data_IF_993754173812
#
_entry.id   IF_993754173812
#
_cell.length_a   1.000
_cell.length_b   1.000
_cell.length_c   1.000
_cell.angle_alpha   90.00
_cell.angle_beta   90.00
_cell.angle_gamma   90.00
#
_symmetry.space_group_name_H-M   'P 1'
#
loop_
_entity.id
_entity.type
_entity.pdbx_description
1 polymer ?
2 polymer ?
3 water ?
#
# COMPACT_ATOMS: atom_id res chain seq x y z
N UNK A 2 -28.52 -4.21 -2.32
CA UNK A 2 -27.24 -4.92 -2.55
C UNK A 2 -27.34 -5.70 -3.86
N UNK A 3 -26.88 -5.10 -4.96
CA UNK A 3 -26.94 -5.77 -6.26
C UNK A 3 -26.01 -6.97 -6.29
N UNK A 4 -24.72 -6.74 -6.07
CA UNK A 4 -23.76 -7.82 -6.04
C UNK A 4 -23.55 -8.20 -4.58
N UNK A 5 -23.38 -9.48 -4.31
CA UNK A 5 -23.15 -9.95 -2.95
C UNK A 5 -21.94 -10.84 -2.89
N UNK A 6 -21.05 -10.56 -1.95
CA UNK A 6 -19.84 -11.36 -1.80
C UNK A 6 -19.51 -11.63 -0.35
N UNK A 7 -19.35 -12.91 0.00
CA UNK A 7 -19.02 -13.25 1.39
C UNK A 7 -17.75 -12.51 1.78
N UNK A 8 -17.81 -11.70 2.84
CA UNK A 8 -16.66 -10.93 3.30
C UNK A 8 -15.31 -11.66 3.41
N UNK A 9 -15.30 -12.90 3.86
CA UNK A 9 -14.02 -13.62 4.00
C UNK A 9 -14.06 -15.11 3.67
N UNK A 10 -12.92 -15.62 3.21
CA UNK A 10 -12.78 -17.04 2.84
C UNK A 10 -11.34 -17.50 2.96
N UNK A 11 -11.16 -18.77 3.32
CA UNK A 11 -9.82 -19.34 3.47
C UNK A 11 -9.68 -20.78 3.02
N UNK A 12 -8.46 -21.17 2.71
CA UNK A 12 -8.14 -22.54 2.28
C UNK A 12 -6.64 -22.69 2.37
N UNK A 13 -6.16 -23.92 2.42
CA UNK A 13 -4.74 -24.20 2.55
C UNK A 13 -3.89 -24.01 1.30
N UNK A 14 -2.59 -23.89 1.53
CA UNK A 14 -1.57 -23.72 0.50
C UNK A 14 -1.59 -24.84 -0.55
N UNK A 15 -1.41 -24.47 -1.81
CA UNK A 15 -1.38 -25.46 -2.88
C UNK A 15 -2.73 -26.09 -3.16
N UNK A 16 -3.79 -25.50 -2.60
CA UNK A 16 -5.14 -25.99 -2.75
C UNK A 16 -5.93 -25.15 -3.75
N UNK A 17 -7.13 -25.60 -4.09
CA UNK A 17 -8.00 -24.90 -5.01
C UNK A 17 -9.23 -24.42 -4.25
N UNK A 18 -9.64 -23.17 -4.50
CA UNK A 18 -10.81 -22.59 -3.84
C UNK A 18 -11.70 -21.86 -4.84
N UNK A 19 -13.00 -21.79 -4.53
CA UNK A 19 -13.95 -21.13 -5.41
C UNK A 19 -14.76 -20.04 -4.74
N UNK A 20 -14.70 -18.83 -5.28
CA UNK A 20 -15.43 -17.68 -4.74
C UNK A 20 -16.78 -17.50 -5.45
N UNK A 21 -17.74 -16.92 -4.74
CA UNK A 21 -19.07 -16.73 -5.30
C UNK A 21 -19.56 -15.30 -5.30
N UNK A 22 -20.03 -14.86 -6.47
CA UNK A 22 -20.56 -13.52 -6.68
C UNK A 22 -22.01 -13.70 -7.08
N UNK A 23 -22.93 -13.35 -6.18
CA UNK A 23 -24.35 -13.51 -6.44
C UNK A 23 -25.00 -12.20 -6.89
N UNK A 24 -25.76 -12.28 -7.97
CA UNK A 24 -26.44 -11.11 -8.51
C UNK A 24 -27.86 -11.03 -7.94
N UNK A 25 -28.40 -9.83 -7.88
CA UNK A 25 -29.70 -9.71 -7.32
C UNK A 25 -30.93 -9.99 -8.15
N UNK A 26 -31.43 -11.19 -7.91
CA UNK A 26 -32.74 -11.68 -8.32
C UNK A 26 -33.49 -10.92 -9.37
N UNK A 27 -33.63 -9.62 -9.14
CA UNK A 27 -34.27 -8.70 -10.07
C UNK A 27 -33.37 -8.32 -11.26
N UNK A 28 -32.49 -9.24 -11.62
CA UNK A 28 -31.55 -9.06 -12.71
C UNK A 28 -31.14 -10.42 -13.24
N UNK A 29 -31.14 -10.56 -14.56
CA UNK A 29 -30.77 -11.82 -15.20
C UNK A 29 -29.27 -11.86 -15.51
N UNK A 30 -28.55 -12.71 -14.80
CA UNK A 30 -27.11 -12.81 -15.02
C UNK A 30 -26.81 -13.43 -16.37
N UNK A 31 -27.84 -13.97 -17.01
CA UNK A 31 -27.63 -14.59 -18.31
C UNK A 31 -27.31 -13.57 -19.38
N UNK A 32 -27.43 -12.29 -19.07
CA UNK A 32 -27.17 -11.23 -20.04
C UNK A 32 -25.90 -10.46 -19.69
N UNK A 33 -25.24 -10.88 -18.63
CA UNK A 33 -24.03 -10.20 -18.19
C UNK A 33 -22.79 -11.07 -18.17
N UNK A 34 -21.65 -10.43 -18.40
CA UNK A 34 -20.36 -11.10 -18.31
C UNK A 34 -19.94 -10.82 -16.88
N UNK A 35 -19.14 -11.69 -16.27
CA UNK A 35 -18.69 -11.44 -14.91
C UNK A 35 -17.21 -11.09 -14.92
N UNK A 36 -16.87 -9.98 -14.27
CA UNK A 36 -15.50 -9.51 -14.21
C UNK A 36 -14.96 -9.70 -12.81
N UNK A 37 -13.77 -10.26 -12.69
CA UNK A 37 -13.15 -10.47 -11.38
C UNK A 37 -11.85 -9.68 -11.29
N UNK A 38 -11.60 -9.06 -10.15
CA UNK A 38 -10.40 -8.28 -9.94
C UNK A 38 -9.77 -8.63 -8.61
N UNK A 39 -8.44 -8.61 -8.56
CA UNK A 39 -7.69 -8.91 -7.34
C UNK A 39 -6.96 -7.65 -6.90
N UNK A 40 -6.94 -7.40 -5.60
CA UNK A 40 -6.26 -6.24 -5.05
C UNK A 40 -5.60 -6.57 -3.71
N UNK A 41 -4.28 -6.55 -3.72
CA UNK A 41 -3.47 -6.78 -2.53
C UNK A 41 -3.24 -5.46 -1.82
N UNK A 42 -3.12 -5.51 -0.48
CA UNK A 42 -2.88 -4.31 0.33
C UNK A 42 -1.74 -3.47 -0.25
N UNK A 43 -2.03 -2.20 -0.56
CA UNK A 43 -1.02 -1.31 -1.08
C UNK A 43 -0.94 -1.27 -2.59
N UNK A 44 -1.81 -2.00 -3.27
CA UNK A 44 -1.77 -2.06 -4.73
C UNK A 44 -3.06 -1.73 -5.43
N UNK A 45 -2.99 -1.38 -6.71
CA UNK A 45 -4.17 -1.07 -7.49
C UNK A 45 -4.92 -2.37 -7.82
N UNK A 46 -6.18 -2.26 -8.21
CA UNK A 46 -6.92 -3.47 -8.54
C UNK A 46 -6.28 -4.11 -9.78
N UNK A 47 -6.31 -5.42 -9.90
CA UNK A 47 -5.75 -6.08 -11.07
C UNK A 47 -6.81 -6.93 -11.76
N UNK A 48 -7.01 -6.71 -13.06
CA UNK A 48 -8.00 -7.48 -13.80
C UNK A 48 -7.57 -8.93 -13.97
N UNK A 49 -8.39 -9.85 -13.48
CA UNK A 49 -8.08 -11.26 -13.59
C UNK A 49 -8.67 -11.88 -14.85
N UNK A 50 -9.99 -11.85 -14.96
CA UNK A 50 -10.68 -12.43 -16.12
C UNK A 50 -12.10 -11.94 -16.32
N UNK A 51 -12.63 -12.26 -17.50
CA UNK A 51 -13.97 -11.91 -17.92
C UNK A 51 -14.64 -13.22 -18.33
N UNK A 52 -15.86 -13.47 -17.87
CA UNK A 52 -16.49 -14.72 -18.23
C UNK A 52 -17.97 -14.60 -18.56
N UNK A 53 -18.33 -14.92 -19.81
CA UNK A 53 -19.73 -14.93 -20.22
C UNK A 53 -20.15 -16.38 -20.37
N UNK A 54 -19.31 -17.17 -21.04
CA UNK A 54 -19.59 -18.60 -21.24
C UNK A 54 -18.32 -19.37 -21.58
N UNK A 55 -18.44 -20.69 -21.68
CA UNK A 55 -17.28 -21.51 -22.03
C UNK A 55 -16.75 -21.09 -23.40
N UNK A 56 -17.63 -20.47 -24.18
CA UNK A 56 -17.32 -20.07 -25.53
C UNK A 56 -17.01 -18.58 -25.68
N UNK A 57 -17.26 -17.82 -24.62
CA UNK A 57 -17.06 -16.37 -24.69
C UNK A 57 -16.41 -15.88 -23.40
N UNK A 58 -15.09 -15.78 -23.38
CA UNK A 58 -14.37 -15.36 -22.18
C UNK A 58 -13.01 -14.82 -22.52
N UNK A 59 -12.38 -14.15 -21.55
CA UNK A 59 -11.07 -13.57 -21.76
C UNK A 59 -10.23 -13.57 -20.49
N UNK A 60 -8.93 -13.79 -20.65
CA UNK A 60 -7.98 -13.83 -19.55
C UNK A 60 -7.18 -12.54 -19.44
N UNK A 61 -6.94 -12.11 -18.21
CA UNK A 61 -6.17 -10.89 -17.99
C UNK A 61 -4.71 -11.03 -18.38
N UNK A 62 -4.05 -9.91 -18.72
CA UNK A 62 -2.64 -9.95 -19.11
C UNK A 62 -1.80 -10.56 -18.00
N UNK A 63 -0.90 -11.47 -18.36
CA UNK A 63 -0.01 -12.13 -17.40
C UNK A 63 -0.74 -12.83 -16.25
N UNK A 64 -1.95 -13.29 -16.48
CA UNK A 64 -2.67 -14.00 -15.43
C UNK A 64 -2.65 -15.49 -15.69
N UNK A 65 -2.20 -16.29 -14.70
CA UNK A 65 -2.10 -17.74 -14.76
C UNK A 65 -3.45 -18.46 -14.91
N UNK A 66 -3.45 -19.61 -15.61
CA UNK A 66 -4.65 -20.42 -15.84
C UNK A 66 -5.25 -20.96 -14.54
N UNK A 67 -4.47 -20.91 -13.45
CA UNK A 67 -4.98 -21.40 -12.17
C UNK A 67 -6.18 -20.56 -11.72
N UNK A 68 -6.35 -19.40 -12.33
CA UNK A 68 -7.52 -18.54 -12.05
C UNK A 68 -8.52 -18.81 -13.17
N UNK A 69 -9.72 -19.28 -12.85
CA UNK A 69 -10.72 -19.55 -13.88
C UNK A 69 -12.14 -19.16 -13.45
N UNK A 70 -12.90 -18.62 -14.39
CA UNK A 70 -14.26 -18.22 -14.09
C UNK A 70 -15.31 -19.19 -14.60
N UNK A 71 -16.56 -18.95 -14.21
CA UNK A 71 -17.69 -19.77 -14.63
C UNK A 71 -18.91 -19.17 -13.99
N UNK A 72 -20.07 -19.76 -14.24
CA UNK A 72 -21.28 -19.26 -13.60
C UNK A 72 -22.43 -20.25 -13.61
N UNK A 73 -23.42 -19.98 -12.78
CA UNK A 73 -24.61 -20.81 -12.66
C UNK A 73 -25.78 -19.90 -13.00
N UNK A 74 -26.21 -19.93 -14.25
CA UNK A 74 -27.30 -19.06 -14.70
C UNK A 74 -28.53 -19.21 -13.83
N UNK A 75 -28.93 -20.46 -13.59
CA UNK A 75 -30.10 -20.73 -12.78
C UNK A 75 -30.06 -19.93 -11.48
N UNK A 76 -28.99 -20.14 -10.72
CA UNK A 76 -28.81 -19.50 -9.42
C UNK A 76 -28.31 -18.06 -9.48
N UNK A 77 -28.06 -17.55 -10.67
CA UNK A 77 -27.60 -16.17 -10.84
C UNK A 77 -26.25 -15.94 -10.17
N UNK A 78 -25.36 -16.92 -10.24
CA UNK A 78 -24.05 -16.80 -9.61
C UNK A 78 -22.88 -16.65 -10.56
N UNK A 79 -21.83 -16.00 -10.07
CA UNK A 79 -20.61 -15.83 -10.84
C UNK A 79 -19.51 -16.50 -10.03
N UNK A 80 -18.69 -17.33 -10.66
CA UNK A 80 -17.64 -18.03 -9.93
C UNK A 80 -16.20 -17.69 -10.35
N UNK A 81 -15.31 -17.73 -9.38
CA UNK A 81 -13.90 -17.50 -9.63
C UNK A 81 -13.19 -18.65 -8.91
N UNK A 82 -12.36 -19.39 -9.63
CA UNK A 82 -11.65 -20.50 -9.02
C UNK A 82 -10.16 -20.21 -9.07
N UNK A 83 -9.49 -20.57 -7.98
CA UNK A 83 -8.05 -20.38 -7.86
C UNK A 83 -7.38 -21.69 -7.46
N UNK A 84 -6.46 -22.13 -8.31
CA UNK A 84 -5.75 -23.38 -8.10
C UNK A 84 -4.34 -23.13 -7.60
N UNK A 85 -3.81 -24.11 -6.87
CA UNK A 85 -2.47 -24.03 -6.28
C UNK A 85 -2.29 -22.74 -5.48
N UNK A 86 -3.19 -22.50 -4.53
CA UNK A 86 -3.10 -21.30 -3.71
C UNK A 86 -1.71 -21.09 -3.13
N UNK A 87 -1.25 -19.85 -3.22
CA UNK A 87 0.05 -19.49 -2.67
C UNK A 87 -0.16 -18.20 -1.87
N UNK A 88 0.76 -17.88 -0.95
CA UNK A 88 0.68 -16.67 -0.10
C UNK A 88 0.22 -15.40 -0.82
N UNK A 89 0.88 -15.08 -1.92
CA UNK A 89 0.58 -13.88 -2.71
C UNK A 89 -0.91 -13.74 -3.04
N UNK A 90 -1.58 -14.87 -3.20
CA UNK A 90 -3.00 -14.86 -3.54
C UNK A 90 -3.85 -14.20 -2.46
N UNK A 91 -3.29 -14.05 -1.26
CA UNK A 91 -4.03 -13.38 -0.18
C UNK A 91 -4.34 -11.95 -0.62
N UNK A 92 -5.62 -11.65 -0.79
CA UNK A 92 -6.00 -10.33 -1.25
C UNK A 92 -7.50 -10.19 -1.29
N UNK A 93 -7.96 -8.99 -1.61
CA UNK A 93 -9.37 -8.73 -1.75
C UNK A 93 -9.75 -9.10 -3.18
N UNK A 94 -10.92 -9.71 -3.36
CA UNK A 94 -11.40 -10.09 -4.68
C UNK A 94 -12.75 -9.48 -4.95
N UNK A 95 -12.85 -8.63 -5.96
CA UNK A 95 -14.12 -8.02 -6.29
C UNK A 95 -14.64 -8.54 -7.63
N UNK A 96 -15.95 -8.60 -7.78
CA UNK A 96 -16.54 -9.01 -9.04
C UNK A 96 -17.33 -7.82 -9.52
N UNK A 97 -17.68 -7.82 -10.79
CA UNK A 97 -18.42 -6.72 -11.37
C UNK A 97 -19.14 -7.25 -12.60
N UNK A 98 -20.24 -6.61 -12.96
CA UNK A 98 -21.00 -7.03 -14.12
C UNK A 98 -20.72 -6.09 -15.27
N UNK A 99 -21.22 -6.47 -16.45
CA UNK A 99 -21.03 -5.65 -17.61
C UNK A 99 -21.29 -6.45 -18.85
N UNK A 100 -20.40 -6.32 -19.82
CA UNK A 100 -20.52 -7.02 -21.08
C UNK A 100 -19.29 -6.68 -21.91
N UNK B 1 -26.21 -0.91 -12.69
CA UNK B 1 -25.56 -2.23 -12.41
C UNK B 1 -24.17 -2.33 -13.06
N UNK B 2 -24.08 -1.95 -14.32
CA UNK B 2 -22.84 -2.00 -15.08
C UNK B 2 -21.67 -1.19 -14.49
N UNK B 3 -20.50 -1.83 -14.42
CA UNK B 3 -19.27 -1.21 -13.91
C UNK B 3 -19.19 -1.05 -12.39
N UNK B 4 -20.29 -1.34 -11.70
CA UNK B 4 -20.31 -1.23 -10.25
C UNK B 4 -19.57 -2.39 -9.63
N UNK B 5 -18.71 -2.09 -8.65
CA UNK B 5 -17.94 -3.12 -7.97
C UNK B 5 -18.70 -3.66 -6.79
N UNK B 6 -18.80 -4.98 -6.69
CA UNK B 6 -19.49 -5.56 -5.55
C UNK B 6 -18.55 -5.49 -4.36
N UNK B 7 -19.09 -5.51 -3.15
CA UNK B 7 -18.24 -5.48 -1.96
C UNK B 7 -17.32 -6.66 -2.21
N UNK B 8 -16.09 -6.60 -1.73
CA UNK B 8 -15.19 -7.71 -2.00
C UNK B 8 -15.24 -8.85 -1.00
N UNK B 9 -14.28 -9.77 -1.16
CA UNK B 9 -14.13 -10.92 -0.29
C UNK B 9 -12.65 -11.07 0.03
N UNK B 10 -12.31 -11.07 1.31
CA UNK B 10 -10.92 -11.22 1.72
C UNK B 10 -10.54 -12.70 1.72
N UNK B 11 -9.46 -13.03 1.03
CA UNK B 11 -8.97 -14.39 1.00
C UNK B 11 -7.73 -14.54 1.87
N UNK B 12 -7.71 -15.56 2.71
CA UNK B 12 -6.56 -15.81 3.56
C UNK B 12 -6.03 -17.19 3.23
N UNK B 13 -4.74 -17.30 2.93
CA UNK B 13 -4.16 -18.58 2.58
C UNK B 13 -3.69 -19.26 3.86
N UNK B 14 -4.44 -20.27 4.29
CA UNK B 14 -4.16 -21.02 5.50
C UNK B 14 -2.95 -21.93 5.53
N UNK B 15 -2.60 -22.36 6.74
CA UNK B 15 -1.47 -23.25 6.95
C UNK B 15 -0.09 -22.66 6.68
N UNK B 16 -0.01 -21.33 6.63
CA UNK B 16 1.29 -20.70 6.41
C UNK B 16 2.08 -20.85 7.71
N UNK B 17 3.39 -21.11 7.60
CA UNK B 17 4.30 -21.28 8.74
C UNK B 17 4.45 -20.00 9.56
N UNK B 18 4.34 -20.13 10.88
CA UNK B 18 4.44 -18.98 11.77
C UNK B 18 5.88 -18.63 12.06
N UNK B 19 6.13 -17.35 12.30
CA UNK B 19 7.50 -16.91 12.57
C UNK B 19 7.54 -15.81 13.63
N UNK B 20 8.29 -16.06 14.70
CA UNK B 20 8.45 -15.09 15.77
C UNK B 20 9.30 -13.97 15.17
N UNK B 21 8.91 -12.71 15.41
CA UNK B 21 9.67 -11.60 14.86
C UNK B 21 11.08 -11.47 15.41
N UNK B 22 11.99 -11.03 14.57
CA UNK B 22 13.35 -10.77 14.99
C UNK B 22 13.24 -9.33 15.46
N UNK B 23 13.89 -9.01 16.56
CA UNK B 23 13.80 -7.66 17.09
C UNK B 23 15.17 -7.03 17.15
N UNK B 24 15.30 -5.89 16.49
CA UNK B 24 16.56 -5.18 16.48
C UNK B 24 16.29 -3.78 17.01
N UNK B 25 16.94 -3.45 18.11
CA UNK B 25 16.77 -2.15 18.75
C UNK B 25 17.97 -1.22 18.48
N UNK B 26 17.69 0.01 18.06
CA UNK B 26 18.73 0.99 17.72
C UNK B 26 18.69 2.18 18.66
N UNK B 27 19.85 2.62 19.17
CA UNK B 27 19.93 3.77 20.06
C UNK B 27 20.03 5.03 19.22
N UNK B 28 19.91 6.21 19.84
CA UNK B 28 19.98 7.45 19.08
C UNK B 28 21.24 7.50 18.23
N UNK B 29 21.10 7.90 16.98
CA UNK B 29 22.24 7.97 16.08
C UNK B 29 23.18 9.09 16.50
N UNK B 30 24.45 8.95 16.14
CA UNK B 30 25.46 9.97 16.44
C UNK B 30 25.11 11.31 15.79
N UNK B 31 24.71 11.27 14.53
CA UNK B 31 24.33 12.48 13.82
C UNK B 31 23.15 13.13 14.54
N UNK B 32 22.24 12.28 15.01
CA UNK B 32 21.09 12.77 15.74
C UNK B 32 21.54 13.49 17.02
N UNK B 33 22.38 12.83 17.82
CA UNK B 33 22.84 13.40 19.07
C UNK B 33 23.62 14.70 18.87
N UNK B 34 24.44 14.75 17.83
CA UNK B 34 25.22 15.96 17.56
C UNK B 34 24.32 17.13 17.18
N UNK B 35 23.06 16.85 16.91
CA UNK B 35 22.13 17.90 16.54
C UNK B 35 21.15 18.08 17.69
N UNK B 36 21.56 17.62 18.87
CA UNK B 36 20.73 17.74 20.06
C UNK B 36 19.34 17.13 19.83
N UNK B 37 19.34 15.86 19.43
CA UNK B 37 18.11 15.17 19.09
C UNK B 37 18.29 13.67 19.40
N UNK B 38 17.21 12.99 19.80
CA UNK B 38 17.32 11.57 20.16
C UNK B 38 16.07 10.77 19.83
N UNK B 39 16.28 9.63 19.20
CA UNK B 39 15.18 8.75 18.83
C UNK B 39 15.61 7.29 18.93
N UNK B 40 14.76 6.48 19.55
CA UNK B 40 15.04 5.06 19.67
C UNK B 40 14.14 4.35 18.67
N UNK B 41 14.68 3.34 18.00
CA UNK B 41 13.90 2.59 17.01
C UNK B 41 13.96 1.09 17.27
N UNK B 42 12.79 0.47 17.27
CA UNK B 42 12.67 -0.95 17.50
C UNK B 42 12.20 -1.56 16.20
N UNK B 43 13.08 -2.26 15.50
CA UNK B 43 12.72 -2.88 14.23
C UNK B 43 12.34 -4.34 14.38
N UNK B 44 11.16 -4.69 13.88
CA UNK B 44 10.67 -6.06 13.96
C UNK B 44 10.39 -6.59 12.57
N UNK B 45 11.05 -7.67 12.16
CA UNK B 45 10.77 -8.22 10.84
C UNK B 45 10.71 -9.74 10.76
N UNK B 46 10.17 -10.21 9.64
CA UNK B 46 10.00 -11.62 9.34
C UNK B 46 9.12 -12.33 10.36
N UNK B 47 7.92 -11.81 10.59
CA UNK B 47 7.02 -12.47 11.51
C UNK B 47 5.68 -12.76 10.85
N UNK B 48 5.05 -13.85 11.26
CA UNK B 48 3.76 -14.23 10.71
C UNK B 48 3.04 -14.99 11.81
N UNK B 49 1.77 -14.69 12.05
CA UNK B 49 0.94 -13.66 11.40
C UNK B 49 1.46 -12.24 11.60
N UNK B 50 0.78 -11.28 10.99
CA UNK B 50 1.20 -9.89 11.09
C UNK B 50 0.57 -9.09 12.21
N UNK B 51 0.33 -9.73 13.35
CA UNK B 51 -0.29 -9.03 14.47
C UNK B 51 0.60 -9.08 15.71
N UNK B 52 0.88 -7.93 16.30
CA UNK B 52 1.71 -7.87 17.51
C UNK B 52 1.51 -6.57 18.28
N UNK B 53 2.03 -6.55 19.50
CA UNK B 53 1.95 -5.37 20.35
C UNK B 53 3.34 -5.11 20.93
N UNK B 54 3.63 -3.85 21.18
CA UNK B 54 4.92 -3.47 21.71
C UNK B 54 4.77 -2.59 22.94
N UNK B 55 5.63 -2.80 23.93
CA UNK B 55 5.59 -1.99 25.13
C UNK B 55 6.99 -1.44 25.35
N UNK B 56 7.12 -0.13 25.43
CA UNK B 56 8.41 0.48 25.67
C UNK B 56 8.56 0.68 27.17
N UNK B 57 9.79 0.47 27.66
CA UNK B 57 10.08 0.63 29.07
C UNK B 57 11.33 1.49 29.28
N UNK B 58 11.31 2.24 30.37
CA UNK B 58 12.43 3.06 30.80
C UNK B 58 12.79 2.55 32.20
N UNK B 59 13.97 1.95 32.31
CA UNK B 59 14.41 1.39 33.59
C UNK B 59 13.40 0.37 34.11
N UNK B 60 12.84 -0.43 33.21
CA UNK B 60 11.89 -1.45 33.62
C UNK B 60 10.47 -0.98 33.78
N UNK B 61 10.25 0.32 33.69
CA UNK B 61 8.90 0.88 33.84
C UNK B 61 8.30 1.24 32.48
N UNK B 62 7.09 0.70 32.18
CA UNK B 62 6.38 0.93 30.93
C UNK B 62 6.12 2.40 30.63
N UNK B 63 6.16 2.76 29.36
CA UNK B 63 5.96 4.15 28.96
C UNK B 63 4.60 4.33 28.32
N UNK B 64 4.18 5.59 28.18
CA UNK B 64 2.84 5.87 27.69
C UNK B 64 2.72 7.15 26.88
N UNK B 65 3.81 7.58 26.27
CA UNK B 65 3.80 8.78 25.44
C UNK B 65 5.06 8.88 24.60
N UNK B 66 4.93 9.43 23.40
CA UNK B 66 6.06 9.56 22.51
C UNK B 66 6.22 8.29 21.69
N UNK B 67 5.35 7.33 21.95
CA UNK B 67 5.39 6.06 21.28
C UNK B 67 4.52 6.01 20.02
N UNK B 68 5.13 5.61 18.92
CA UNK B 68 4.41 5.45 17.65
C UNK B 68 4.87 4.15 17.01
N UNK B 69 4.14 3.69 16.00
CA UNK B 69 4.48 2.45 15.33
C UNK B 69 3.96 2.39 13.91
N UNK B 70 4.85 2.11 12.97
CA UNK B 70 4.47 1.98 11.57
C UNK B 70 3.62 0.73 11.44
N UNK B 71 2.74 0.72 10.44
CA UNK B 71 1.85 -0.42 10.21
C UNK B 71 2.56 -1.65 9.66
N UNK B 72 2.21 -2.85 10.18
CA UNK B 72 2.83 -4.08 9.71
C UNK B 72 2.55 -4.26 8.22
N UNK B 73 3.59 -4.47 7.43
CA UNK B 73 3.41 -4.63 5.98
C UNK B 73 4.10 -5.88 5.46
N UNK B 74 3.39 -6.61 4.61
CA UNK B 74 3.89 -7.85 4.05
C UNK B 74 5.04 -7.61 3.09
N UNK B 75 6.17 -8.28 3.34
CA UNK B 75 7.35 -8.13 2.51
C UNK B 75 7.37 -9.13 1.36
N UNK B 76 8.40 -9.05 0.54
CA UNK B 76 8.53 -9.95 -0.61
C UNK B 76 8.55 -11.40 -0.17
N UNK B 77 9.10 -11.67 1.02
CA UNK B 77 9.18 -13.04 1.51
C UNK B 77 7.91 -13.54 2.17
N UNK B 78 6.83 -12.78 2.00
CA UNK B 78 5.52 -13.13 2.57
C UNK B 78 5.39 -13.05 4.09
N UNK B 79 6.43 -12.55 4.75
CA UNK B 79 6.35 -12.39 6.19
C UNK B 79 6.23 -10.89 6.41
N UNK B 80 5.82 -10.46 7.60
CA UNK B 80 5.67 -9.04 7.85
C UNK B 80 6.86 -8.36 8.52
N UNK B 81 6.80 -7.04 8.53
CA UNK B 81 7.82 -6.23 9.16
C UNK B 81 7.12 -4.98 9.65
N UNK B 82 7.73 -4.35 10.64
CA UNK B 82 7.18 -3.13 11.18
C UNK B 82 8.22 -2.51 12.10
N UNK B 83 8.03 -1.26 12.47
CA UNK B 83 8.95 -0.62 13.37
C UNK B 83 8.20 0.32 14.30
N UNK B 84 8.73 0.45 15.51
CA UNK B 84 8.15 1.33 16.51
C UNK B 84 9.26 2.25 16.97
N UNK B 85 8.93 3.48 17.31
CA UNK B 85 9.96 4.39 17.78
C UNK B 85 9.54 5.23 18.96
N UNK B 86 10.54 5.75 19.65
CA UNK B 86 10.34 6.55 20.85
C UNK B 86 11.18 7.79 20.72
N UNK B 87 10.54 8.95 20.72
CA UNK B 87 11.27 10.20 20.60
C UNK B 87 11.60 10.73 22.00
N UNK B 88 12.87 11.07 22.22
CA UNK B 88 13.33 11.57 23.51
C UNK B 88 14.21 12.79 23.33
N UNK B 89 14.54 13.43 24.45
CA UNK B 89 15.45 14.57 24.41
C UNK B 89 16.77 13.93 24.75
N UNK B 90 17.88 14.59 24.37
CA UNK B 90 19.20 14.04 24.66
C UNK B 90 19.39 13.84 26.17
N UNK B 91 18.73 14.68 26.96
CA UNK B 91 18.83 14.59 28.42
C UNK B 91 18.03 13.40 28.95
N UNK B 92 16.94 13.05 28.28
CA UNK B 92 16.12 11.92 28.69
C UNK B 92 16.84 10.63 28.37
N UNK B 93 17.50 10.60 27.22
CA UNK B 93 18.24 9.41 26.80
C UNK B 93 19.41 9.13 27.74
N UNK B 94 19.96 10.18 28.35
CA UNK B 94 21.09 9.99 29.25
C UNK B 94 20.69 9.95 30.71
N UNK B 95 19.42 10.24 30.99
CA UNK B 95 18.90 10.25 32.35
C UNK B 95 18.62 8.85 32.87
N UNK B 96 18.39 7.92 31.96
CA UNK B 96 18.07 6.56 32.36
C UNK B 96 19.21 5.60 32.22
N UNK B 97 19.16 4.54 33.00
CA UNK B 97 20.17 3.51 32.97
C UNK B 97 19.87 2.58 31.80
N UNK B 98 18.59 2.50 31.42
CA UNK B 98 18.21 1.63 30.30
C UNK B 98 16.83 1.89 29.71
N UNK B 99 16.66 1.49 28.45
CA UNK B 99 15.41 1.60 27.73
C UNK B 99 15.14 0.22 27.13
N UNK B 100 13.89 -0.17 27.05
CA UNK B 100 13.57 -1.48 26.52
C UNK B 100 12.46 -1.42 25.50
N UNK B 101 12.45 -2.41 24.61
CA UNK B 101 11.42 -2.58 23.60
C UNK B 101 10.91 -4.01 23.78
N UNK B 102 9.66 -4.15 24.23
CA UNK B 102 9.09 -5.49 24.46
C UNK B 102 8.00 -5.85 23.46
N UNK B 103 8.34 -6.77 22.56
CA UNK B 103 7.41 -7.20 21.52
C UNK B 103 6.69 -8.51 21.85
N UNK B 104 5.37 -8.49 21.74
CA UNK B 104 4.60 -9.68 22.06
C UNK B 104 3.93 -10.16 20.78
N UNK B 105 4.21 -11.41 20.42
CA UNK B 105 3.67 -12.00 19.20
C UNK B 105 3.15 -13.41 19.43
N UNK B 106 1.83 -13.55 19.54
CA UNK B 106 1.16 -14.84 19.69
C UNK B 106 1.68 -15.80 20.75
N UNK B 107 1.90 -15.36 21.97
CA UNK B 107 2.37 -16.31 22.97
C UNK B 107 3.88 -16.38 23.07
N UNK B 108 4.52 -15.50 22.33
CA UNK B 108 5.95 -15.32 22.39
C UNK B 108 6.16 -13.88 22.86
N UNK B 109 7.26 -13.66 23.55
CA UNK B 109 7.58 -12.33 24.01
C UNK B 109 9.08 -12.19 23.88
N UNK B 110 9.53 -11.12 23.25
CA UNK B 110 10.95 -10.91 23.11
C UNK B 110 11.21 -9.45 23.44
N UNK B 111 12.15 -9.22 24.34
CA UNK B 111 12.49 -7.88 24.76
C UNK B 111 13.99 -7.61 24.62
N UNK B 112 14.31 -6.50 23.97
CA UNK B 112 15.68 -6.06 23.77
C UNK B 112 15.90 -4.80 24.62
N UNK B 113 17.15 -4.52 24.96
CA UNK B 113 17.47 -3.37 25.80
C UNK B 113 18.71 -2.63 25.31
N UNK B 114 18.71 -1.32 25.45
CA UNK B 114 19.85 -0.46 25.07
C UNK B 114 20.16 0.53 26.18
N UNK B 115 21.41 0.96 26.25
CA UNK B 115 21.84 1.89 27.30
C UNK B 115 22.87 2.87 26.75
N UNK B 116 22.84 4.13 27.21
CA UNK B 116 23.81 5.13 26.74
C UNK B 116 25.24 4.68 26.93
N UNK C 1 7.36 3.38 -17.92
CA UNK C 1 6.98 3.15 -19.34
C UNK C 1 5.64 2.39 -19.52
N UNK C 2 5.22 1.56 -18.54
CA UNK C 2 3.96 0.80 -18.66
C UNK C 2 2.76 1.56 -19.25
N UNK C 3 1.73 0.81 -19.65
CA UNK C 3 0.53 1.31 -20.33
C UNK C 3 -0.14 2.60 -19.83
N UNK C 4 -0.54 2.63 -18.57
CA UNK C 4 -1.16 3.83 -18.04
C UNK C 4 -0.29 4.49 -16.99
N UNK C 5 -0.27 5.82 -16.97
CA UNK C 5 0.54 6.52 -15.99
C UNK C 5 -0.28 7.53 -15.19
N UNK C 6 -0.03 7.57 -13.89
CA UNK C 6 -0.72 8.48 -12.99
C UNK C 6 0.26 9.00 -11.95
N UNK C 7 0.20 10.31 -11.66
CA UNK C 7 1.12 10.86 -10.66
C UNK C 7 0.74 10.18 -9.34
N UNK C 8 1.73 9.80 -8.54
CA UNK C 8 1.44 9.13 -7.27
C UNK C 8 0.60 9.97 -6.32
N UNK C 9 0.80 11.28 -6.31
CA UNK C 9 0.07 12.14 -5.39
C UNK C 9 -0.26 13.53 -5.89
N UNK C 10 -1.39 14.04 -5.42
CA UNK C 10 -1.86 15.38 -5.74
C UNK C 10 -2.57 15.91 -4.50
N UNK C 11 -2.54 17.23 -4.33
CA UNK C 11 -3.19 17.84 -3.18
C UNK C 11 -3.75 19.21 -3.55
N UNK C 12 -4.81 19.60 -2.87
CA UNK C 12 -5.42 20.89 -3.13
C UNK C 12 -6.24 21.27 -1.91
N UNK C 13 -6.50 22.57 -1.77
CA UNK C 13 -7.25 23.09 -0.63
C UNK C 13 -8.76 22.95 -0.85
N UNK C 14 -9.51 22.98 0.24
CA UNK C 14 -10.95 22.86 0.20
C UNK C 14 -11.60 23.86 -0.75
N UNK C 15 -12.65 23.43 -1.43
CA UNK C 15 -13.36 24.33 -2.33
C UNK C 15 -12.78 24.56 -3.70
N UNK C 16 -11.56 24.09 -3.93
CA UNK C 16 -10.92 24.26 -5.24
C UNK C 16 -11.33 23.20 -6.25
N UNK C 17 -10.75 23.31 -7.44
CA UNK C 17 -10.99 22.40 -8.53
C UNK C 17 -9.65 21.80 -8.96
N UNK C 18 -9.59 20.48 -9.07
CA UNK C 18 -8.37 19.81 -9.49
C UNK C 18 -8.68 18.89 -10.64
N UNK C 19 -7.66 18.59 -11.43
CA UNK C 19 -7.83 17.70 -12.55
C UNK C 19 -6.74 16.65 -12.50
N UNK C 20 -7.14 15.40 -12.27
CA UNK C 20 -6.18 14.31 -12.21
C UNK C 20 -5.91 13.86 -13.63
N UNK C 21 -4.68 13.42 -13.89
CA UNK C 21 -4.32 13.00 -15.23
C UNK C 21 -3.94 11.53 -15.32
N UNK C 22 -4.39 10.91 -16.40
CA UNK C 22 -4.15 9.49 -16.71
C UNK C 22 -3.55 9.51 -18.10
N UNK C 23 -2.26 9.18 -18.21
CA UNK C 23 -1.62 9.20 -19.52
C UNK C 23 -1.36 7.79 -20.06
N UNK C 24 -1.78 7.57 -21.31
CA UNK C 24 -1.65 6.27 -21.98
C UNK C 24 -0.42 6.25 -22.85
N UNK C 25 0.37 5.18 -22.74
CA UNK C 25 1.61 5.06 -23.50
C UNK C 25 1.37 5.26 -24.99
N UNK C 26 2.24 6.04 -25.61
CA UNK C 26 2.11 6.43 -27.02
C UNK C 26 2.08 5.33 -28.07
N UNK C 27 2.03 4.07 -27.64
CA UNK C 27 1.95 2.97 -28.60
C UNK C 27 0.48 2.52 -28.69
N UNK C 28 -0.40 3.35 -28.13
CA UNK C 28 -1.84 3.09 -28.11
C UNK C 28 -2.56 4.41 -28.32
N UNK C 29 -3.72 4.35 -28.96
CA UNK C 29 -4.49 5.55 -29.25
C UNK C 29 -5.63 5.71 -28.25
N UNK C 30 -5.58 6.74 -27.43
CA UNK C 30 -6.65 6.91 -26.44
C UNK C 30 -7.96 7.25 -27.14
N UNK C 31 -7.89 7.65 -28.40
CA UNK C 31 -9.10 7.98 -29.14
C UNK C 31 -9.99 6.78 -29.37
N UNK C 32 -9.51 5.59 -29.03
CA UNK C 32 -10.26 4.35 -29.25
C UNK C 32 -10.77 3.75 -27.94
N UNK C 33 -10.42 4.37 -26.82
CA UNK C 33 -10.85 3.86 -25.53
C UNK C 33 -11.71 4.83 -24.72
N UNK C 34 -12.51 4.28 -23.81
CA UNK C 34 -13.31 5.12 -22.93
C UNK C 34 -12.43 5.15 -21.68
N UNK C 35 -12.46 6.24 -20.92
CA UNK C 35 -11.67 6.30 -19.68
C UNK C 35 -12.57 6.05 -18.48
N UNK C 36 -12.15 5.15 -17.61
CA UNK C 36 -12.91 4.82 -16.41
C UNK C 36 -12.21 5.37 -15.19
N UNK C 37 -12.98 5.87 -14.24
CA UNK C 37 -12.40 6.40 -13.03
C UNK C 37 -13.05 5.80 -11.80
N UNK C 38 -12.23 5.42 -10.84
CA UNK C 38 -12.71 4.83 -9.60
C UNK C 38 -12.11 5.57 -8.41
N UNK C 39 -12.86 5.63 -7.32
CA UNK C 39 -12.44 6.28 -6.07
C UNK C 39 -12.37 5.17 -5.02
N UNK C 40 -11.44 5.28 -4.09
CA UNK C 40 -11.30 4.28 -3.06
C UNK C 40 -10.75 4.84 -1.75
N UNK C 41 -11.49 4.61 -0.67
CA UNK C 41 -11.05 5.08 0.64
C UNK C 41 -10.47 3.90 1.40
N UNK C 42 -9.63 4.18 2.40
CA UNK C 42 -9.01 3.12 3.19
C UNK C 42 -9.99 2.07 3.68
N UNK C 43 -9.69 0.81 3.38
CA UNK C 43 -10.53 -0.30 3.79
C UNK C 43 -11.90 -0.37 3.16
N UNK C 44 -12.06 0.24 2.00
CA UNK C 44 -13.34 0.23 1.29
C UNK C 44 -13.15 -0.35 -0.11
N UNK C 45 -14.26 -0.70 -0.78
CA UNK C 45 -14.13 -1.25 -2.12
C UNK C 45 -13.96 -0.10 -3.12
N UNK C 46 -13.45 -0.42 -4.30
CA UNK C 46 -13.26 0.61 -5.34
C UNK C 46 -14.65 1.08 -5.75
N UNK C 47 -14.84 2.38 -5.95
CA UNK C 47 -16.16 2.87 -6.32
C UNK C 47 -16.14 3.54 -7.68
N UNK C 48 -16.88 2.95 -8.61
CA UNK C 48 -16.99 3.47 -9.98
C UNK C 48 -17.55 4.90 -9.96
N UNK C 49 -16.72 5.85 -10.37
CA UNK C 49 -17.15 7.24 -10.40
C UNK C 49 -17.83 7.61 -11.72
N UNK C 50 -17.17 7.31 -12.84
CA UNK C 50 -17.73 7.66 -14.14
C UNK C 50 -16.95 7.02 -15.28
N UNK C 51 -17.54 7.05 -16.47
CA UNK C 51 -16.92 6.51 -17.67
C UNK C 51 -17.08 7.58 -18.74
N UNK C 52 -15.98 7.92 -19.41
CA UNK C 52 -16.04 8.95 -20.42
C UNK C 52 -15.34 8.59 -21.72
N UNK C 53 -16.07 8.68 -22.83
CA UNK C 53 -15.48 8.43 -24.13
C UNK C 53 -15.46 9.74 -24.90
N UNK C 54 -16.60 10.42 -24.96
CA UNK C 54 -16.73 11.70 -25.64
C UNK C 54 -17.91 12.43 -25.00
N UNK C 55 -18.20 13.63 -25.49
CA UNK C 55 -19.30 14.38 -24.90
C UNK C 55 -20.68 13.78 -25.15
N UNK C 56 -20.82 12.95 -26.16
CA UNK C 56 -22.10 12.32 -26.46
C UNK C 56 -22.13 10.85 -26.07
N UNK C 57 -21.06 10.39 -25.45
CA UNK C 57 -20.96 9.01 -25.00
C UNK C 57 -20.19 8.96 -23.68
N UNK C 58 -20.93 9.13 -22.58
CA UNK C 58 -20.35 9.10 -21.25
C UNK C 58 -21.46 8.78 -20.24
N UNK C 59 -21.08 8.31 -19.07
CA UNK C 59 -22.07 8.00 -18.05
C UNK C 59 -21.57 8.21 -16.63
N UNK C 60 -22.45 8.72 -15.78
CA UNK C 60 -22.15 8.98 -14.37
C UNK C 60 -22.42 7.75 -13.54
N UNK C 61 -21.66 7.58 -12.47
CA UNK C 61 -21.85 6.44 -11.60
C UNK C 61 -23.00 6.68 -10.64
N UNK C 62 -23.54 5.60 -10.07
CA UNK C 62 -24.65 5.67 -9.12
C UNK C 62 -24.38 6.67 -8.00
N UNK C 63 -25.23 7.68 -7.89
CA UNK C 63 -25.12 8.68 -6.84
C UNK C 63 -23.76 9.39 -6.78
N UNK C 64 -23.11 9.56 -7.93
CA UNK C 64 -21.83 10.27 -7.98
C UNK C 64 -22.14 11.70 -8.44
N UNK C 65 -21.89 12.69 -7.59
CA UNK C 65 -22.13 14.12 -7.85
C UNK C 65 -21.59 14.61 -9.17
N UNK C 66 -22.25 15.62 -9.76
CA UNK C 66 -21.84 16.22 -11.04
C UNK C 66 -20.51 16.93 -10.93
N UNK C 67 -20.10 17.27 -9.70
CA UNK C 67 -18.81 17.95 -9.53
C UNK C 67 -17.66 17.04 -9.99
N UNK C 68 -17.98 15.78 -10.20
CA UNK C 68 -17.02 14.80 -10.72
C UNK C 68 -17.34 14.69 -12.21
N UNK C 69 -16.34 14.90 -13.07
CA UNK C 69 -16.58 14.83 -14.50
C UNK C 69 -15.30 14.53 -15.25
N UNK C 70 -15.44 13.78 -16.35
CA UNK C 70 -14.29 13.44 -17.15
C UNK C 70 -14.25 14.13 -18.49
N UNK C 71 -13.13 13.94 -19.17
CA UNK C 71 -12.93 14.46 -20.51
C UNK C 71 -11.69 13.81 -21.10
N UNK C 72 -11.19 14.37 -22.20
CA UNK C 72 -10.02 13.81 -22.85
C UNK C 72 -9.27 14.86 -23.65
N UNK C 73 -8.00 14.59 -23.86
CA UNK C 73 -7.15 15.39 -24.74
C UNK C 73 -6.51 14.31 -25.61
N UNK C 74 -7.25 13.92 -26.64
CA UNK C 74 -6.85 12.85 -27.53
C UNK C 74 -5.54 13.13 -28.22
N UNK C 75 -5.25 14.39 -28.48
CA UNK C 75 -3.98 14.71 -29.11
C UNK C 75 -2.82 14.32 -28.18
N UNK C 76 -3.00 14.55 -26.90
CA UNK C 76 -1.97 14.24 -25.90
C UNK C 76 -2.10 12.86 -25.29
N UNK C 77 -3.10 12.09 -25.75
CA UNK C 77 -3.31 10.73 -25.22
C UNK C 77 -3.60 10.74 -23.73
N UNK C 78 -4.27 11.78 -23.27
CA UNK C 78 -4.59 11.93 -21.86
C UNK C 78 -6.06 11.73 -21.50
N UNK C 79 -6.28 11.18 -20.31
CA UNK C 79 -7.63 10.99 -19.80
C UNK C 79 -7.70 11.91 -18.59
N UNK C 80 -8.81 12.62 -18.42
CA UNK C 80 -8.96 13.57 -17.32
C UNK C 80 -10.13 13.34 -16.36
N UNK C 81 -9.87 13.55 -15.07
CA UNK C 81 -10.89 13.46 -14.04
C UNK C 81 -10.86 14.80 -13.30
N UNK C 82 -11.91 15.60 -13.47
CA UNK C 82 -12.00 16.90 -12.78
C UNK C 82 -12.94 16.82 -11.59
N UNK C 83 -12.53 17.43 -10.48
CA UNK C 83 -13.34 17.46 -9.27
C UNK C 83 -13.33 18.88 -8.75
N UNK C 84 -14.49 19.54 -8.77
CA UNK C 84 -14.58 20.91 -8.29
C UNK C 84 -15.31 20.91 -6.95
N UNK C 85 -15.22 22.02 -6.22
CA UNK C 85 -15.89 22.12 -4.92
C UNK C 85 -15.25 21.15 -3.95
N UNK C 86 -13.97 20.87 -4.15
CA UNK C 86 -13.25 19.91 -3.34
C UNK C 86 -13.65 19.93 -1.86
N UNK C 87 -14.01 18.75 -1.36
CA UNK C 87 -14.38 18.55 0.05
C UNK C 87 -13.50 17.46 0.69
N UNK C 88 -13.46 17.39 2.03
CA UNK C 88 -12.65 16.40 2.74
C UNK C 88 -12.89 14.97 2.34
N UNK C 89 -14.16 14.61 2.19
CA UNK C 89 -14.52 13.25 1.80
C UNK C 89 -13.88 12.89 0.47
N UNK C 90 -13.49 13.88 -0.31
CA UNK C 90 -12.86 13.63 -1.61
C UNK C 90 -11.45 13.05 -1.44
N UNK C 91 -10.90 13.16 -0.25
CA UNK C 91 -9.55 12.64 0.01
C UNK C 91 -9.59 11.12 -0.13
N UNK C 92 -8.88 10.60 -1.11
CA UNK C 92 -8.85 9.17 -1.37
C UNK C 92 -7.93 8.85 -2.54
N UNK C 93 -7.83 7.58 -2.90
CA UNK C 93 -7.02 7.14 -4.05
C UNK C 93 -7.96 7.17 -5.26
N UNK C 94 -7.43 7.54 -6.43
CA UNK C 94 -8.23 7.55 -7.67
C UNK C 94 -7.51 6.73 -8.74
N UNK C 95 -8.22 5.77 -9.34
CA UNK C 95 -7.64 4.90 -10.38
C UNK C 95 -8.33 5.09 -11.71
N UNK C 96 -7.56 5.10 -12.80
CA UNK C 96 -8.16 5.20 -14.11
C UNK C 96 -7.98 3.85 -14.78
N UNK C 97 -8.81 3.56 -15.76
CA UNK C 97 -8.71 2.29 -16.46
C UNK C 97 -9.21 2.52 -17.88
N UNK C 98 -8.71 1.78 -18.87
CA UNK C 98 -9.12 1.98 -20.24
C UNK C 98 -10.06 0.80 -20.76
N UNK C 99 -10.98 1.07 -21.67
CA UNK C 99 -11.70 0.02 -22.42
C UNK C 99 -13.11 0.35 -22.90
N UNK D 1 -4.98 -3.28 -23.52
CA UNK D 1 -5.09 -2.20 -22.48
C UNK D 1 -6.42 -2.34 -21.76
N UNK D 2 -7.38 -2.98 -22.43
CA UNK D 2 -8.71 -3.17 -21.89
C UNK D 2 -8.70 -3.74 -20.48
N UNK D 3 -9.37 -3.04 -19.57
CA UNK D 3 -9.48 -3.47 -18.17
C UNK D 3 -8.22 -3.27 -17.34
N UNK D 4 -7.17 -2.74 -17.96
CA UNK D 4 -5.92 -2.49 -17.24
C UNK D 4 -6.03 -1.21 -16.42
N UNK D 5 -5.62 -1.28 -15.15
CA UNK D 5 -5.66 -0.14 -14.24
C UNK D 5 -4.33 0.57 -14.12
N UNK D 6 -4.41 1.87 -13.84
CA UNK D 6 -3.21 2.66 -13.64
C UNK D 6 -2.80 2.50 -12.18
N UNK D 7 -1.60 2.94 -11.84
CA UNK D 7 -1.12 2.82 -10.46
C UNK D 7 -1.92 3.64 -9.46
N UNK D 8 -2.77 4.54 -9.94
CA UNK D 8 -3.58 5.35 -9.04
C UNK D 8 -2.93 6.60 -8.49
N UNK D 9 -3.75 7.61 -8.25
CA UNK D 9 -3.29 8.88 -7.71
C UNK D 9 -3.88 9.12 -6.33
N UNK D 10 -3.04 9.33 -5.32
CA UNK D 10 -3.58 9.60 -3.99
C UNK D 10 -3.78 11.11 -3.93
N UNK D 11 -5.01 11.51 -3.65
CA UNK D 11 -5.35 12.91 -3.56
C UNK D 11 -5.57 13.27 -2.10
N UNK D 12 -4.91 14.31 -1.61
CA UNK D 12 -5.16 14.68 -0.23
C UNK D 12 -5.74 16.07 -0.25
N UNK D 13 -6.82 16.25 0.51
CA UNK D 13 -7.48 17.55 0.63
C UNK D 13 -6.79 18.22 1.82
N UNK D 14 -5.96 19.21 1.55
CA UNK D 14 -5.21 19.91 2.58
C UNK D 14 -6.00 20.32 3.82
N UNK D 15 -5.59 19.80 4.98
CA UNK D 15 -6.25 20.12 6.24
C UNK D 15 -5.23 20.56 7.29
N UNK D 16 -3.98 20.72 6.86
CA UNK D 16 -2.90 21.15 7.75
C UNK D 16 -1.72 21.57 6.89
N UNK D 17 -0.78 22.33 7.44
CA UNK D 17 0.39 22.78 6.68
C UNK D 17 1.20 21.63 6.11
N UNK D 18 1.74 21.83 4.92
CA UNK D 18 2.58 20.79 4.31
C UNK D 18 3.85 20.74 5.12
N UNK D 19 4.43 19.56 5.26
CA UNK D 19 5.67 19.41 6.01
C UNK D 19 6.60 18.36 5.43
N UNK D 20 7.84 18.75 5.16
CA UNK D 20 8.86 17.87 4.62
C UNK D 20 9.25 16.91 5.72
N UNK D 21 9.47 15.64 5.38
CA UNK D 21 9.84 14.63 6.37
C UNK D 21 11.15 14.83 7.09
N UNK D 22 11.15 14.50 8.38
CA UNK D 22 12.37 14.58 9.15
C UNK D 22 12.95 13.20 8.89
N UNK D 23 14.24 13.11 8.56
CA UNK D 23 14.82 11.82 8.25
C UNK D 23 16.03 11.46 9.07
N UNK D 24 16.04 10.26 9.62
CA UNK D 24 17.14 9.77 10.43
C UNK D 24 17.56 8.39 9.95
N UNK D 25 18.85 8.21 9.72
CA UNK D 25 19.39 6.95 9.23
C UNK D 25 20.24 6.31 10.31
N UNK D 26 19.82 5.13 10.78
CA UNK D 26 20.51 4.41 11.85
C UNK D 26 21.44 3.34 11.33
N UNK D 27 22.70 3.34 11.78
CA UNK D 27 23.68 2.34 11.33
C UNK D 27 23.51 1.07 12.17
N UNK D 28 24.23 -0.01 11.82
CA UNK D 28 24.13 -1.26 12.60
C UNK D 28 24.71 -1.02 14.00
N UNK D 29 24.09 -1.56 15.04
CA UNK D 29 24.63 -1.35 16.39
C UNK D 29 25.87 -2.23 16.61
N UNK D 30 26.59 -1.97 17.69
CA UNK D 30 27.78 -2.74 18.02
C UNK D 30 27.46 -4.20 18.35
N UNK D 31 26.40 -4.43 19.11
CA UNK D 31 26.06 -5.80 19.47
C UNK D 31 25.50 -6.57 18.28
N UNK D 32 24.73 -5.91 17.43
CA UNK D 32 24.19 -6.61 16.27
C UNK D 32 25.36 -7.08 15.41
N UNK D 33 26.39 -6.26 15.31
CA UNK D 33 27.55 -6.66 14.53
C UNK D 33 28.28 -7.79 15.25
N UNK D 34 28.13 -7.87 16.56
CA UNK D 34 28.76 -8.97 17.31
C UNK D 34 27.99 -10.26 17.08
N UNK D 35 26.73 -10.14 16.64
CA UNK D 35 25.90 -11.32 16.38
C UNK D 35 26.03 -11.67 14.92
N UNK D 36 27.03 -11.10 14.28
CA UNK D 36 27.30 -11.31 12.87
C UNK D 36 26.16 -10.85 11.96
N UNK D 37 25.52 -9.74 12.30
CA UNK D 37 24.44 -9.20 11.48
C UNK D 37 24.55 -7.69 11.37
N UNK D 38 24.00 -7.12 10.31
CA UNK D 38 24.05 -5.68 10.12
C UNK D 38 22.78 -5.19 9.46
N UNK D 39 22.10 -4.26 10.11
CA UNK D 39 20.87 -3.72 9.57
C UNK D 39 20.84 -2.22 9.69
N UNK D 40 20.46 -1.54 8.60
CA UNK D 40 20.33 -0.09 8.62
C UNK D 40 18.84 0.22 8.60
N UNK D 41 18.43 1.28 9.28
CA UNK D 41 17.03 1.65 9.28
C UNK D 41 16.86 3.12 8.95
N UNK D 42 15.90 3.42 8.08
CA UNK D 42 15.64 4.80 7.69
C UNK D 42 14.26 5.14 8.23
N UNK D 43 14.22 6.13 9.12
CA UNK D 43 13.00 6.57 9.76
C UNK D 43 12.59 7.94 9.23
N UNK D 44 11.35 8.02 8.79
CA UNK D 44 10.82 9.26 8.24
C UNK D 44 9.55 9.62 8.99
N UNK D 45 9.47 10.82 9.55
CA UNK D 45 8.26 11.15 10.29
C UNK D 45 7.92 12.64 10.25
N UNK D 46 6.71 12.93 10.68
CA UNK D 46 6.20 14.27 10.66
C UNK D 46 6.16 14.90 9.27
N UNK D 47 5.61 14.16 8.30
CA UNK D 47 5.47 14.72 6.96
C UNK D 47 3.99 14.74 6.57
N UNK D 48 3.65 15.63 5.65
CA UNK D 48 2.28 15.77 5.18
C UNK D 48 2.36 16.54 3.87
N UNK D 49 1.72 16.04 2.81
CA UNK D 49 0.89 14.82 2.71
C UNK D 49 1.65 13.51 2.98
N UNK D 50 0.89 12.44 3.25
CA UNK D 50 1.49 11.16 3.57
C UNK D 50 1.87 10.26 2.41
N UNK D 51 2.58 10.82 1.44
CA UNK D 51 3.05 10.05 0.30
C UNK D 51 4.50 10.38 0.00
N UNK D 52 5.33 9.35 -0.18
CA UNK D 52 6.73 9.57 -0.49
C UNK D 52 7.41 8.31 -0.97
N UNK D 53 8.59 8.44 -1.57
CA UNK D 53 9.33 7.27 -2.03
C UNK D 53 10.70 7.25 -1.37
N UNK D 54 11.20 6.05 -1.12
CA UNK D 54 12.49 5.86 -0.49
C UNK D 54 13.40 5.13 -1.47
N UNK D 55 14.67 5.48 -1.46
CA UNK D 55 15.64 4.84 -2.33
C UNK D 55 16.93 4.63 -1.57
N UNK D 56 17.48 3.43 -1.61
CA UNK D 56 18.73 3.20 -0.91
C UNK D 56 19.89 3.26 -1.87
N UNK D 57 21.02 3.77 -1.39
CA UNK D 57 22.20 3.84 -2.24
C UNK D 57 23.42 3.32 -1.50
N UNK D 58 24.37 2.78 -2.24
CA UNK D 58 25.56 2.21 -1.65
C UNK D 58 26.83 2.83 -2.21
N UNK D 59 27.24 3.95 -1.62
CA UNK D 59 28.45 4.63 -2.04
C UNK D 59 28.18 5.54 -3.25
N UNK D 60 26.91 5.91 -3.41
CA UNK D 60 26.51 6.73 -4.52
C UNK D 60 25.57 6.00 -5.47
N UNK D 61 25.77 4.71 -5.64
CA UNK D 61 24.96 3.92 -6.56
C UNK D 61 23.73 3.32 -5.92
N UNK D 62 22.55 3.52 -6.55
CA UNK D 62 21.26 3.03 -6.06
C UNK D 62 21.26 1.52 -5.88
N UNK D 63 20.41 1.04 -4.98
CA UNK D 63 20.30 -0.39 -4.72
C UNK D 63 18.89 -0.85 -5.07
N UNK D 64 18.77 -2.11 -5.49
CA UNK D 64 17.48 -2.68 -5.82
C UNK D 64 17.22 -3.88 -4.90
N UNK D 70 7.92 0.34 4.43
CA UNK D 70 6.55 0.24 4.91
C UNK D 70 5.68 1.26 4.18
N UNK D 71 4.36 1.11 4.36
CA UNK D 71 3.41 2.05 3.77
C UNK D 71 3.14 3.11 4.84
N UNK D 72 3.14 4.40 4.45
CA UNK D 72 2.91 5.50 5.40
C UNK D 72 1.75 5.31 6.38
N UNK D 73 1.98 5.60 7.65
CA UNK D 73 0.94 5.49 8.67
C UNK D 73 0.91 6.77 9.51
N UNK D 74 -0.22 6.94 10.21
CA UNK D 74 -0.56 8.17 10.94
C UNK D 74 -0.14 8.27 12.40
N UNK D 75 0.54 9.36 12.72
CA UNK D 75 1.07 9.60 14.06
C UNK D 75 0.03 10.22 14.98
N UNK D 76 0.35 10.32 16.26
CA UNK D 76 -0.54 10.94 17.24
C UNK D 76 -0.85 12.38 16.83
N UNK D 77 0.18 13.12 16.45
CA UNK D 77 0.02 14.51 16.04
C UNK D 77 -0.57 14.63 14.63
N UNK D 78 -1.28 13.60 14.20
CA UNK D 78 -1.92 13.62 12.90
C UNK D 78 -1.03 13.82 11.66
N UNK D 79 0.28 13.76 11.84
CA UNK D 79 1.19 13.84 10.71
C UNK D 79 1.55 12.37 10.41
N UNK D 80 2.27 12.11 9.32
CA UNK D 80 2.60 10.73 8.97
C UNK D 80 4.03 10.32 9.22
N UNK D 81 4.24 9.02 9.27
CA UNK D 81 5.55 8.42 9.50
C UNK D 81 5.73 7.17 8.64
N UNK D 82 6.98 6.77 8.43
CA UNK D 82 7.29 5.59 7.65
C UNK D 82 8.71 5.16 7.96
N UNK D 83 9.03 3.92 7.62
CA UNK D 83 10.37 3.41 7.85
C UNK D 83 10.74 2.39 6.79
N UNK D 84 12.04 2.21 6.58
CA UNK D 84 12.56 1.25 5.62
C UNK D 84 13.86 0.74 6.18
N UNK D 85 14.28 -0.46 5.79
CA UNK D 85 15.52 -0.99 6.30
C UNK D 85 16.30 -1.73 5.24
N UNK D 86 17.59 -1.93 5.51
CA UNK D 86 18.49 -2.59 4.60
C UNK D 86 19.27 -3.68 5.31
N UNK D 87 19.15 -4.92 4.83
CA UNK D 87 19.89 -6.03 5.41
C UNK D 87 21.23 -6.22 4.72
N UNK D 88 22.31 -6.19 5.50
CA UNK D 88 23.66 -6.36 4.96
C UNK D 88 24.43 -7.33 5.82
N UNK D 89 25.52 -7.85 5.26
CA UNK D 89 26.43 -8.65 6.05
C UNK D 89 27.38 -7.62 6.65
N UNK D 90 28.02 -7.97 7.77
CA UNK D 90 28.96 -7.06 8.40
C UNK D 90 30.09 -6.70 7.43
N UNK D 91 30.45 -7.62 6.54
CA UNK D 91 31.49 -7.37 5.55
C UNK D 91 31.06 -6.26 4.57
N UNK D 92 29.84 -6.37 4.05
CA UNK D 92 29.35 -5.37 3.11
C UNK D 92 29.29 -3.99 3.76
N UNK D 93 28.84 -3.96 5.01
CA UNK D 93 28.76 -2.72 5.76
C UNK D 93 30.12 -2.03 5.87
N UNK D 94 31.12 -2.76 6.37
CA UNK D 94 32.45 -2.20 6.58
C UNK D 94 33.26 -1.95 5.32
N UNK D 95 32.88 -2.56 4.21
CA UNK D 95 33.64 -2.45 2.98
C UNK D 95 33.21 -1.38 2.01
N UNK D 96 32.15 -0.66 2.33
CA UNK D 96 31.71 0.41 1.45
C UNK D 96 31.93 1.74 2.14
N UNK D 97 32.27 2.76 1.35
CA UNK D 97 32.52 4.09 1.91
C UNK D 97 31.29 4.65 2.60
N UNK D 98 30.11 4.25 2.17
CA UNK D 98 28.90 4.74 2.80
C UNK D 98 27.61 4.19 2.20
N UNK D 99 26.52 4.36 2.93
CA UNK D 99 25.20 3.95 2.48
C UNK D 99 24.30 5.16 2.70
N UNK D 100 23.25 5.29 1.89
CA UNK D 100 22.35 6.44 2.03
C UNK D 100 20.90 6.09 1.85
N UNK D 101 20.04 6.90 2.46
CA UNK D 101 18.61 6.75 2.38
C UNK D 101 18.14 8.04 1.74
N UNK D 102 17.56 7.93 0.54
CA UNK D 102 17.08 9.10 -0.19
C UNK D 102 15.55 9.15 -0.15
N UNK D 103 15.02 10.21 0.45
CA UNK D 103 13.58 10.35 0.57
C UNK D 103 13.05 11.49 -0.29
N UNK D 104 12.09 11.18 -1.16
CA UNK D 104 11.50 12.17 -2.04
C UNK D 104 10.05 12.40 -1.63
N UNK D 105 9.72 13.67 -1.35
CA UNK D 105 8.40 14.04 -0.87
C UNK D 105 7.96 15.37 -1.48
N UNK D 106 6.77 15.38 -2.06
CA UNK D 106 6.22 16.56 -2.70
C UNK D 106 7.20 17.24 -3.64
N UNK D 107 8.00 16.45 -4.35
CA UNK D 107 8.94 17.02 -5.29
C UNK D 107 10.31 17.39 -4.73
N UNK D 108 10.44 17.37 -3.40
CA UNK D 108 11.73 17.67 -2.77
C UNK D 108 12.46 16.40 -2.34
N UNK D 109 13.76 16.50 -2.09
CA UNK D 109 14.54 15.33 -1.69
C UNK D 109 15.41 15.60 -0.48
N UNK D 110 15.38 14.67 0.48
CA UNK D 110 16.18 14.77 1.70
C UNK D 110 16.91 13.45 1.71
N UNK D 111 18.23 13.52 1.83
CA UNK D 111 19.07 12.34 1.81
C UNK D 111 20.03 12.34 2.99
N UNK D 112 20.11 11.21 3.69
CA UNK D 112 21.01 11.08 4.83
C UNK D 112 22.01 9.97 4.55
N UNK D 113 23.24 10.19 4.99
CA UNK D 113 24.32 9.23 4.77
C UNK D 113 25.08 8.89 6.06
N UNK D 114 25.63 7.68 6.11
CA UNK D 114 26.42 7.22 7.24
C UNK D 114 27.59 6.39 6.75
N UNK D 115 28.68 6.42 7.50
CA UNK D 115 29.88 5.69 7.16
C UNK D 115 30.15 4.62 8.22
N UNK D 116 30.88 3.56 7.86
CA UNK D 116 31.20 2.46 8.78
C UNK D 116 32.15 2.86 9.91
N UNK D 117 31.69 3.74 10.80
CA UNK D 117 32.53 4.17 11.91
C UNK D 117 32.29 3.31 13.14
#
# INVERSE_FOLDING_TARGET
QPVLHQPPAMSSALGTTIRLTCTLRNDHDIGVYSVYWYQQRPGHPPRFLLRYFSQSDKSQGPQVPPRFSGSKDVARNRGYLSISELQPEDEAMYYCAMGA
VTHVFGSGTQLTVLSQPKATPSVTLFPPSSEELQANKATLVCLMNDFYPGILTVTWKADGTPITQGVEMTTPSKQSNNKYAASSYLSLTPEQWRSRRSYSCQVMHEGSTVEKTVAPA
QPVLHQPPAMSSALGTTIRLTCTLRNDHDIGVYSVYWYQQRPGHPPRFLLRYFSQSDKSQGPQVPPRFSGSKDVARNRGYLSISELQPEDEAMYYCAMGA
VTHVFGSGTQLTVLSQPKATPSVTLFPPSSEELQANKATLVCLMNDFYPGILTVTWKADGTPITQGVEMTTPSKQSNNKYAASSYLSLTPEQWRSRRSYSCQVMHEGSTVEKTVAPA
#
